data_IF_974479646782
#
_entry.id   IF_974479646782
#
_cell.length_a   1.000
_cell.length_b   1.000
_cell.length_c   1.000
_cell.angle_alpha   90.00
_cell.angle_beta   90.00
_cell.angle_gamma   90.00
#
_symmetry.space_group_name_H-M   'P 1'
#
loop_
_entity.id
_entity.type
_entity.pdbx_description
1 polymer ?
#
# COMPACT_ATOMS: atom_id res chain seq x y z
N UNK A 1 -39.76 -1.69 44.09
CA UNK A 1 -37.79 -1.34 44.14
C UNK A 1 -36.92 -1.90 44.50
N UNK A 2 -36.35 -1.99 43.00
CA UNK A 2 -35.14 -2.92 42.90
C UNK A 2 -34.03 -1.98 44.33
N UNK A 3 -33.09 -2.87 44.69
CA UNK A 3 -32.20 -2.05 45.54
C UNK A 3 -31.03 -2.08 44.47
N UNK A 4 -30.57 -0.23 44.72
CA UNK A 4 -29.30 0.50 44.14
C UNK A 4 -28.06 -0.79 43.88
N UNK A 5 -27.78 -1.76 45.04
CA UNK A 5 -26.51 -2.22 45.21
C UNK A 5 -26.48 -3.26 43.99
N UNK A 6 -27.53 -3.92 43.28
CA UNK A 6 -27.44 -4.49 42.21
C UNK A 6 -27.27 -4.21 40.90
N UNK A 7 -27.61 -2.99 40.54
CA UNK A 7 -27.50 -1.66 39.57
C UNK A 7 -26.25 -1.74 39.22
N UNK A 8 -25.35 -1.02 40.35
CA UNK A 8 -23.96 -1.09 40.36
C UNK A 8 -23.03 -2.58 39.99
N UNK A 9 -23.32 -3.46 40.70
CA UNK A 9 -22.72 -4.50 40.43
C UNK A 9 -22.90 -5.29 39.24
N UNK A 10 -24.21 -5.28 38.34
CA UNK A 10 -24.75 -5.40 37.02
C UNK A 10 -23.34 -4.16 36.03
N UNK A 11 -23.85 -3.12 36.21
CA UNK A 11 -22.78 -1.94 35.76
C UNK A 11 -21.20 -2.50 35.45
N UNK A 12 -20.15 -2.57 36.64
CA UNK A 12 -19.19 -2.80 36.37
C UNK A 12 -19.29 -4.07 36.02
N UNK A 13 -19.41 -5.09 35.82
CA UNK A 13 -19.91 -6.85 34.96
C UNK A 13 -19.79 -5.89 33.57
N UNK A 14 -20.46 -4.99 32.92
CA UNK A 14 -21.07 -4.68 31.80
C UNK A 14 -19.77 -3.65 30.90
N UNK A 15 -19.42 -3.12 32.45
CA UNK A 15 -17.63 -2.60 31.84
C UNK A 15 -16.46 -3.29 31.53
N UNK A 16 -16.19 -4.16 32.34
CA UNK A 16 -15.31 -5.17 32.48
C UNK A 16 -16.00 -6.26 31.18
N UNK A 17 -16.85 -6.61 30.45
CA UNK A 17 -17.24 -7.42 29.11
C UNK A 17 -17.02 -6.62 28.49
N UNK A 18 -17.06 -5.15 28.03
CA UNK A 18 -16.80 -4.36 27.11
C UNK A 18 -15.40 -4.47 26.89
N UNK A 19 -14.51 -4.47 28.04
CA UNK A 19 -12.91 -3.83 28.13
C UNK A 19 -12.38 -5.34 27.42
N UNK A 20 -13.17 -6.75 28.18
CA UNK A 20 -12.40 -7.66 27.09
C UNK A 20 -12.79 -7.98 26.30
N UNK A 21 -13.83 -7.73 25.50
CA UNK A 21 -13.86 -7.88 23.79
C UNK A 21 -13.15 -6.36 22.97
N UNK A 22 -13.29 -5.53 23.28
CA UNK A 22 -12.29 -4.48 23.22
C UNK A 22 -10.57 -5.48 23.38
N UNK A 23 -10.19 -5.98 23.91
CA UNK A 23 -8.58 -6.10 24.03
C UNK A 23 -8.69 -7.72 23.08
N UNK A 24 -9.93 -8.09 22.87
CA UNK A 24 -10.32 -9.38 21.69
C UNK A 24 -9.99 -8.60 20.23
N UNK A 25 -10.67 -8.18 20.09
CA UNK A 25 -11.04 -7.06 19.07
C UNK A 25 -9.38 -6.87 18.12
N UNK A 26 -9.22 -6.11 19.36
CA UNK A 26 -7.49 -5.57 19.21
C UNK A 26 -6.30 -6.65 19.10
N UNK A 27 -6.80 -7.25 19.75
CA UNK A 27 -5.50 -8.77 19.50
C UNK A 27 -5.76 -9.40 18.22
N UNK A 28 -6.73 -9.29 17.63
CA UNK A 28 -7.06 -9.90 16.18
C UNK A 28 -6.86 -8.79 15.26
N UNK A 29 -6.58 -7.86 15.44
CA UNK A 29 -6.61 -6.52 14.27
C UNK A 29 -4.59 -6.86 14.07
N UNK A 30 -4.59 -6.45 15.31
CA UNK A 30 -2.56 -6.80 15.16
C UNK A 30 -2.28 -8.06 15.05
N UNK A 31 -2.91 -9.34 14.83
CA UNK A 31 -2.62 -10.71 14.14
C UNK A 31 -3.17 -10.45 12.32
N UNK A 32 -4.39 -9.85 12.27
CA UNK A 32 -4.23 -9.48 10.97
C UNK A 32 -3.34 -8.68 9.68
N UNK A 33 -2.71 -7.53 10.90
CA UNK A 33 -1.61 -6.41 10.35
C UNK A 33 -0.72 -7.18 10.42
N UNK A 34 0.09 -8.13 10.79
CA UNK A 34 1.31 -8.72 11.04
C UNK A 34 1.17 -10.15 9.75
N UNK A 35 -0.07 -10.25 10.14
CA UNK A 35 0.32 -11.17 8.27
C UNK A 35 0.02 -10.65 7.52
N UNK A 36 -1.11 -9.48 6.85
CA UNK A 36 -0.26 -8.48 5.96
C UNK A 36 0.78 -7.93 5.83
N UNK A 37 1.61 -7.57 6.42
CA UNK A 37 2.85 -7.37 6.49
C UNK A 37 4.16 -8.18 5.90
N UNK A 38 3.87 -9.41 6.91
CA UNK A 38 4.84 -10.79 6.36
C UNK A 38 4.02 -11.29 4.65
N UNK A 39 3.16 -11.67 4.39
CA UNK A 39 2.54 -11.11 3.04
C UNK A 39 3.55 -10.56 2.02
N UNK A 40 3.34 -8.87 2.31
CA UNK A 40 4.00 -8.13 1.32
C UNK A 40 5.55 -8.21 1.93
N UNK A 41 6.05 -8.47 2.60
CA UNK A 41 7.57 -8.87 3.22
C UNK A 41 7.79 -9.95 2.33
N UNK A 42 7.38 -11.35 2.14
CA UNK A 42 7.56 -12.12 1.58
C UNK A 42 7.46 -11.88 -0.14
N UNK A 43 6.67 -11.42 -0.55
CA UNK A 43 6.39 -11.03 -1.84
C UNK A 43 7.72 -9.60 -2.40
N UNK A 44 8.56 -9.01 -1.22
CA UNK A 44 9.68 -8.15 -1.70
C UNK A 44 10.67 -9.48 -1.64
N UNK A 45 10.52 -10.09 -1.00
CA UNK A 45 11.60 -11.06 -1.57
C UNK A 45 12.04 -12.18 -2.11
N UNK A 46 10.33 -12.44 -3.07
CA UNK A 46 10.30 -13.31 -3.66
C UNK A 46 10.92 -12.24 -4.80
N UNK A 47 10.36 -11.27 -5.46
CA UNK A 47 10.73 -10.18 -6.44
C UNK A 47 12.49 -10.33 -6.31
N UNK A 48 12.87 -9.96 -5.13
CA UNK A 48 14.63 -9.41 -4.72
C UNK A 48 15.27 -10.47 -5.40
N UNK A 49 14.42 -12.20 -5.46
CA UNK A 49 15.31 -13.81 -5.63
C UNK A 49 15.28 -13.35 -7.05
N UNK A 50 13.95 -12.77 -7.82
CA UNK A 50 13.81 -13.36 -9.01
C UNK A 50 14.31 -12.23 -9.93
N UNK A 51 14.70 -11.15 -9.33
CA UNK A 51 15.84 -10.23 -9.72
C UNK A 51 17.13 -10.74 -9.92
N UNK A 52 17.55 -11.10 -8.80
CA UNK A 52 19.24 -11.63 -8.05
C UNK A 52 19.63 -12.76 -9.27
N UNK A 53 18.55 -13.52 -9.36
CA UNK A 53 18.44 -14.91 -10.50
C UNK A 53 18.67 -14.35 -12.04
N UNK A 54 18.03 -13.11 -12.27
CA UNK A 54 18.16 -12.65 -13.80
C UNK A 54 19.20 -11.73 -13.71
N UNK A 55 20.16 -11.30 -12.78
CA UNK A 55 21.22 -10.83 -13.09
C UNK A 55 22.61 -11.62 -13.08
N UNK A 56 22.15 -13.16 -11.95
CA UNK A 56 23.17 -14.20 -12.17
C UNK A 56 23.17 -14.67 -13.10
N UNK A 57 21.91 -15.23 -14.00
CA UNK A 57 22.02 -15.32 -15.36
C UNK A 57 22.37 -14.39 -16.50
N UNK A 58 22.64 -13.40 -16.56
CA UNK A 58 23.42 -12.64 -17.07
C UNK A 58 24.48 -12.37 -16.96
N UNK A 59 25.13 -12.38 -15.98
CA UNK A 59 26.53 -12.77 -15.58
C UNK A 59 27.27 -14.32 -16.45
N UNK A 60 26.66 -15.43 -15.73
CA UNK A 60 27.07 -16.57 -16.58
C UNK A 60 27.22 -16.94 -17.62
N UNK A 61 26.13 -16.15 -18.66
CA UNK A 61 26.33 -16.28 -19.83
C UNK A 61 27.66 -15.27 -20.61
N UNK A 62 28.54 -14.45 -19.75
CA UNK A 62 29.36 -13.76 -20.43
C UNK A 62 31.05 -14.47 -19.86
N UNK A 63 30.54 -15.92 -19.30
CA UNK A 63 32.07 -16.75 -19.19
C UNK A 63 32.20 -18.03 -19.96
N UNK A 64 31.19 -18.51 -20.35
CA UNK A 64 31.29 -19.58 -21.60
C UNK A 64 31.06 -19.48 -23.24
N UNK A 65 30.89 -18.05 -23.57
CA UNK A 65 30.69 -17.82 -24.96
C UNK A 65 31.84 -17.30 -25.68
N UNK A 66 32.70 -18.02 -25.72
CA UNK A 66 34.11 -17.56 -26.42
C UNK A 66 33.44 -17.74 -28.47
N UNK A 67 32.83 -16.65 -28.38
CA UNK A 67 32.08 -16.48 -30.04
C UNK A 67 31.88 -15.01 -30.06
N UNK A 68 32.41 -14.41 -31.24
CA UNK A 68 33.02 -12.85 -31.39
C UNK A 68 31.66 -12.71 -31.97
N UNK A 69 31.71 -10.68 -31.18
CA UNK A 69 30.82 -9.81 -31.25
C UNK A 69 30.31 -9.41 -32.24
N UNK A 70 28.78 -10.20 -32.15
CA UNK A 70 27.95 -9.95 -32.79
C UNK A 70 26.57 -9.03 -32.58
N UNK A 71 26.50 -7.73 -32.32
CA UNK A 71 24.95 -6.87 -31.65
C UNK A 71 24.01 -7.40 -31.24
N UNK A 72 24.19 -7.31 -30.21
CA UNK A 72 22.92 -6.78 -29.32
C UNK A 72 21.76 -6.83 -30.33
N UNK A 73 20.55 -7.31 -29.63
CA UNK A 73 19.58 -7.04 -30.50
C UNK A 73 18.75 -8.36 -31.39
N UNK A 74 19.39 -9.27 -31.75
CA UNK A 74 18.56 -11.07 -32.72
C UNK A 74 16.92 -11.04 -32.21
N UNK A 75 16.67 -10.88 -30.69
CA UNK A 75 14.90 -10.98 -30.51
C UNK A 75 14.35 -9.26 -31.06
N UNK A 76 14.74 -8.26 -30.53
CA UNK A 76 13.98 -7.30 -30.99
C UNK A 76 13.99 -6.85 -32.22
N UNK A 77 14.96 -7.47 -33.06
CA UNK A 77 14.95 -7.05 -35.15
C UNK A 77 14.70 -8.27 -35.55
N UNK A 78 13.48 -9.21 -35.06
CA UNK A 78 13.26 -10.63 -35.76
C UNK A 78 11.55 -10.33 -36.71
N UNK A 79 11.61 -11.11 -37.23
CA UNK A 79 10.58 -11.14 -38.55
C UNK A 79 9.03 -11.84 -37.55
N UNK A 80 7.82 -11.66 -37.44
CA UNK A 80 7.24 -12.13 -36.83
C UNK A 80 6.46 -13.43 -37.59
N UNK A 81 6.78 -13.21 -38.94
CA UNK A 81 6.25 -14.33 -39.46
C UNK A 81 7.42 -15.32 -39.74
N UNK A 82 8.30 -15.11 -39.73
CA UNK A 82 9.47 -16.38 -40.18
C UNK A 82 10.97 -16.02 -39.19
N UNK A 83 11.03 -15.34 -38.56
CA UNK A 83 12.01 -15.24 -37.62
C UNK A 83 13.54 -14.72 -38.04
N UNK A 84 13.49 -14.35 -39.20
CA UNK A 84 14.75 -13.57 -39.72
C UNK A 84 14.83 -11.98 -39.56
N UNK A 85 16.14 -11.64 -39.85
CA UNK A 85 15.79 -10.17 -39.46
C UNK A 85 15.59 -9.49 -40.19
N UNK A 86 14.30 -8.52 -39.44
CA UNK A 86 13.43 -7.49 -39.80
C UNK A 86 14.15 -6.72 -40.36
N UNK A 87 14.06 -5.75 -41.39
CA UNK A 87 14.17 -4.63 -41.92
C UNK A 87 12.79 -3.32 -41.84
N UNK A 88 11.17 -4.00 -42.20
CA UNK A 88 10.71 -2.80 -41.68
C UNK A 88 9.65 -3.03 -40.62
N UNK A 89 8.75 -1.87 -40.49
CA UNK A 89 7.81 -2.26 -39.19
C UNK A 89 6.78 -1.85 -39.84
N UNK A 90 5.66 -2.64 -39.63
CA UNK A 90 4.30 -2.33 -39.47
C UNK A 90 3.65 -0.37 -39.55
N UNK A 91 3.31 -0.21 -40.57
CA UNK A 91 2.76 1.44 -40.29
C UNK A 91 1.86 1.38 -39.77
N UNK A 92 0.84 0.62 -39.69
CA UNK A 92 -0.17 0.96 -39.07
C UNK A 92 0.14 1.14 -37.05
N UNK A 93 0.33 0.29 -36.49
CA UNK A 93 1.06 -0.24 -35.09
C UNK A 93 2.42 0.38 -34.91
N UNK A 94 3.32 0.58 -35.37
CA UNK A 94 4.58 0.08 -35.35
C UNK A 94 5.14 -0.76 -34.06
N UNK A 95 5.10 -1.92 -34.44
CA UNK A 95 5.18 -2.81 -33.07
C UNK A 95 5.37 -4.36 -33.83
N UNK A 96 4.67 -4.74 -34.89
CA UNK A 96 5.00 -5.52 -35.62
C UNK A 96 6.10 -5.29 -37.00
N UNK A 97 7.06 -6.32 -36.29
CA UNK A 97 8.37 -6.30 -37.30
C UNK A 97 8.68 -7.23 -38.18
N UNK A 98 9.25 -6.69 -39.63
CA UNK A 98 8.60 -8.20 -41.14
C UNK A 98 10.01 -8.02 -41.80
N UNK A 99 10.44 -8.85 -42.21
CA UNK A 99 11.84 -8.92 -43.01
C UNK A 99 11.33 -8.06 -44.66
N UNK A 100 9.89 -7.58 -44.77
CA UNK A 100 9.72 -7.44 -45.99
C UNK A 100 7.98 -6.94 -46.23
N UNK A 101 7.33 -6.42 -47.19
CA UNK A 101 5.70 -6.40 -46.94
C UNK A 101 5.07 -8.30 -47.57
N UNK A 102 6.05 -9.24 -47.83
CA UNK A 102 5.60 -10.26 -48.13
C UNK A 102 5.40 -11.02 -47.06
N UNK A 103 6.19 -10.69 -46.03
CA UNK A 103 5.81 -11.28 -44.48
C UNK A 103 4.81 -11.02 -43.89
N UNK A 104 4.86 -9.36 -43.94
CA UNK A 104 3.59 -8.65 -43.25
C UNK A 104 2.03 -9.20 -43.73
N UNK A 105 2.00 -9.25 -45.20
CA UNK A 105 1.09 -9.60 -45.88
C UNK A 105 0.07 -11.36 -45.50
N UNK A 106 1.48 -12.15 -44.90
CA UNK A 106 1.02 -13.14 -44.93
C UNK A 106 0.90 -13.27 -42.99
N UNK A 107 1.06 -12.43 -42.85
CA UNK A 107 0.66 -12.08 -40.76
C UNK A 107 -0.27 -11.66 -40.74
N UNK A 108 -0.35 -10.58 -41.89
CA UNK A 108 -1.63 -10.03 -41.49
C UNK A 108 -2.94 -10.41 -40.65
N UNK A 109 -4.06 -12.24 -41.19
CA UNK A 109 -5.11 -12.54 -40.52
C UNK A 109 -4.69 -13.02 -39.12
N UNK A 110 -3.48 -12.55 -38.44
CA UNK A 110 -3.17 -12.71 -37.06
C UNK A 110 -2.76 -11.60 -36.54
N UNK A 111 -2.34 -10.41 -37.61
CA UNK A 111 -2.00 -9.40 -36.75
C UNK A 111 -2.57 -8.61 -37.03
N UNK A 112 -3.46 -8.60 -37.88
CA UNK A 112 -4.49 -7.47 -37.78
C UNK A 112 -5.26 -7.33 -36.54
N UNK A 113 -5.86 -8.25 -35.76
CA UNK A 113 -6.41 -8.23 -34.38
C UNK A 113 -5.81 -7.50 -33.09
N UNK A 114 -4.55 -6.77 -33.71
CA UNK A 114 -3.78 -6.26 -32.18
C UNK A 114 -3.07 -5.12 -33.36
N UNK A 115 -3.55 -4.82 -34.38
CA UNK A 115 -2.94 -3.71 -35.18
C UNK A 115 -3.50 -2.23 -34.63
N UNK A 116 -3.10 -1.59 -34.32
CA UNK A 116 -3.15 -0.11 -33.78
C UNK A 116 -3.43 -0.21 -32.42
N UNK A 117 -4.04 -1.10 -31.33
CA UNK A 117 -4.21 -1.09 -30.14
C UNK A 117 -2.75 -0.24 -29.54
N UNK A 118 -1.53 -0.36 -29.87
CA UNK A 118 -0.60 -0.04 -29.62
C UNK A 118 -0.11 1.29 -29.79
N UNK A 119 -0.92 2.41 -30.65
CA UNK A 119 -0.86 3.62 -30.53
C UNK A 119 -1.98 4.63 -29.76
N UNK A 120 -2.58 4.19 -28.68
CA UNK A 120 -2.56 4.74 -27.57
C UNK A 120 -1.33 5.48 -26.72
N UNK A 121 -1.36 6.37 -27.42
CA UNK A 121 -0.90 7.45 -26.05
C UNK A 121 -0.02 7.10 -25.01
N UNK A 122 1.35 7.47 -25.42
CA UNK A 122 2.45 7.28 -24.28
C UNK A 122 2.69 9.06 -24.02
N UNK A 123 1.95 9.80 -24.64
CA UNK A 123 2.08 11.42 -24.80
C UNK A 123 1.31 12.29 -24.07
N UNK A 124 -0.37 11.71 -23.33
CA UNK A 124 -0.93 12.38 -22.49
C UNK A 124 -1.44 11.62 -21.33
N UNK A 125 -1.20 10.80 -21.06
CA UNK A 125 -1.55 9.83 -20.01
C UNK A 125 -0.46 10.20 -19.09
N UNK A 126 -0.48 11.48 -17.79
CA UNK A 126 -0.01 10.84 -16.93
C UNK A 126 -0.01 9.47 -16.15
N UNK A 127 0.94 9.10 -15.76
CA UNK A 127 0.82 7.63 -14.78
C UNK A 127 -0.46 7.31 -13.68
N UNK A 128 -1.31 6.20 -13.73
CA UNK A 128 -2.45 6.29 -12.77
C UNK A 128 -1.62 6.67 -11.44
N UNK A 129 -1.91 8.39 -11.41
CA UNK A 129 -1.37 8.24 -10.01
C UNK A 129 -2.55 7.94 -8.70
N UNK A 130 -2.09 6.49 -8.26
CA UNK A 130 -3.21 6.23 -7.32
C UNK A 130 -3.32 7.36 -6.15
N UNK A 131 -4.52 7.83 -6.08
CA UNK A 131 -4.88 8.99 -5.22
C UNK A 131 -4.77 8.90 -3.73
N UNK A 132 -3.25 8.59 -3.07
CA UNK A 132 -2.98 8.78 -2.01
C UNK A 132 -3.25 10.05 -1.41
N UNK A 133 -4.44 10.49 -1.32
CA UNK A 133 -5.06 11.27 -0.63
C UNK A 133 -6.13 11.37 -0.40
N UNK A 134 -7.01 10.53 0.21
CA UNK A 134 -8.65 11.06 0.05
C UNK A 134 -8.92 9.82 1.36
N UNK A 135 -8.57 8.42 1.18
CA UNK A 135 -9.20 7.12 2.08
C UNK A 135 -9.50 7.63 3.46
N UNK A 136 -8.31 8.24 4.18
CA UNK A 136 -7.83 9.02 5.47
C UNK A 136 -8.78 10.33 6.53
N UNK A 137 -9.58 10.33 5.23
CA UNK A 137 -10.89 11.31 6.02
C UNK A 137 -12.29 11.16 6.33
N UNK A 138 -12.25 9.69 5.23
CA UNK A 138 -13.86 8.98 5.50
C UNK A 138 -13.98 7.82 7.21
N UNK A 139 -12.84 7.36 7.43
CA UNK A 139 -12.24 6.60 8.38
C UNK A 139 -12.51 7.81 9.56
N UNK A 140 -12.01 9.02 9.80
CA UNK A 140 -12.11 10.09 10.79
C UNK A 140 -14.11 10.61 11.04
N UNK A 141 -14.55 10.56 9.45
CA UNK A 141 -16.25 10.76 9.96
C UNK A 141 -16.81 9.74 10.64
N UNK A 142 -16.31 8.47 10.06
CA UNK A 142 -16.64 6.83 10.48
C UNK A 142 -16.39 6.79 12.20
N UNK A 143 -15.34 6.96 12.55
CA UNK A 143 -15.17 7.16 13.84
C UNK A 143 -16.39 8.61 14.90
N UNK A 144 -16.65 9.49 14.11
CA UNK A 144 -17.54 10.50 14.83
C UNK A 144 -18.64 10.21 15.10
N UNK A 145 -18.98 9.32 14.38
CA UNK A 145 -21.10 9.09 14.11
C UNK A 145 -20.98 7.51 15.26
N UNK A 146 -20.13 6.70 15.46
CA UNK A 146 -19.92 5.67 16.37
C UNK A 146 -19.87 6.50 17.99
N UNK A 147 -20.49 7.27 18.22
CA UNK A 147 -20.48 7.67 19.44
C UNK A 147 -21.98 6.92 20.60
N UNK A 148 -21.32 6.27 21.25
CA UNK A 148 -22.57 5.59 22.33
C UNK A 148 -23.43 6.63 22.91
N UNK A 149 -24.49 6.51 23.03
CA UNK A 149 -25.26 7.23 23.55
C UNK A 149 -24.78 7.21 25.21
N UNK A 150 -24.64 8.34 24.75
CA UNK A 150 -24.68 9.44 26.59
C UNK A 150 -25.83 9.77 26.97
N UNK A 151 -26.64 9.22 27.32
CA UNK A 151 -27.66 9.73 28.47
C UNK A 151 -27.47 9.98 30.32
N UNK A 152 -27.61 10.75 30.36
CA UNK A 152 -27.43 12.05 31.65
C UNK A 152 -26.20 12.37 32.13
N UNK A 153 -25.75 13.75 32.07
CA UNK A 153 -25.58 14.80 32.76
C UNK A 153 -25.98 16.26 32.94
N UNK A 154 -27.03 16.02 33.83
CA UNK A 154 -27.68 17.23 34.32
C UNK A 154 -27.45 17.52 35.92
N UNK A 155 -26.66 17.84 36.37
CA UNK A 155 -26.59 17.96 38.27
C UNK A 155 -25.22 19.30 38.54
N UNK A 156 -26.05 20.07 37.71
CA UNK A 156 -25.29 21.64 38.54
C UNK A 156 -25.46 21.56 39.63
N UNK A 157 -24.00 21.80 40.84
CA UNK A 157 -23.82 21.94 42.01
C UNK A 157 -23.75 23.79 42.16
N UNK A 158 -24.17 24.19 42.84
CA UNK A 158 -24.15 25.67 43.07
C UNK A 158 -22.88 25.84 43.37
N UNK A 159 -22.26 27.24 43.21
CA UNK A 159 -21.19 27.68 44.08
C UNK A 159 -21.87 28.46 45.22
N UNK A 160 -21.34 28.35 46.72
CA UNK A 160 -21.47 29.28 47.39
C UNK A 160 -21.27 28.31 48.89
N UNK A 161 -20.08 28.38 49.65
CA UNK A 161 -18.88 28.26 50.74
C UNK A 161 -17.86 28.28 50.72
N UNK A 162 -17.07 29.14 50.48
CA UNK A 162 -16.07 30.22 51.43
C UNK A 162 -15.12 29.78 51.07
N UNK A 163 -13.96 30.58 51.37
CA UNK A 163 -12.69 31.09 51.30
C UNK A 163 -12.32 31.27 52.84
N UNK A 164 -10.68 31.32 53.45
CA UNK A 164 -9.62 31.51 53.00
C UNK A 164 -8.65 30.85 54.18
N UNK A 165 -7.19 30.69 53.68
CA UNK A 165 -5.92 31.02 54.70
C UNK A 165 -5.13 29.65 54.33
N UNK A 166 -4.10 29.99 54.59
CA UNK A 166 -2.80 28.72 55.21
C UNK A 166 -1.87 28.60 54.60
N UNK A 167 -1.14 28.88 54.75
CA UNK A 167 0.48 28.66 54.35
C UNK A 167 0.93 27.58 54.28
N UNK A 168 1.84 26.45 53.19
CA UNK A 168 3.43 26.29 53.73
C UNK A 168 3.77 26.11 52.14
N UNK A 169 5.00 27.35 52.43
CA UNK A 169 6.35 26.95 51.81
C UNK A 169 7.11 25.85 51.83
N UNK A 170 7.98 25.60 50.37
CA UNK A 170 9.34 25.13 50.73
C UNK A 170 10.04 24.31 49.47
N UNK A 171 10.63 24.97 48.61
CA UNK A 171 12.04 24.35 47.91
C UNK A 171 11.22 23.76 46.31
N UNK A 172 12.09 23.46 45.64
CA UNK A 172 13.38 23.61 45.32
C UNK A 172 13.89 23.93 43.80
N UNK A 173 14.84 25.27 43.74
CA UNK A 173 15.46 25.78 43.00
C UNK A 173 15.78 24.19 42.26
N UNK A 174 16.86 24.12 41.44
CA UNK A 174 17.15 24.85 39.96
C UNK A 174 17.35 23.93 38.62
N UNK A 175 17.34 24.48 37.67
CA UNK A 175 17.72 24.61 36.48
C UNK A 175 19.14 23.80 36.35
N UNK A 176 19.28 22.57 34.80
CA UNK A 176 20.24 23.02 34.41
C UNK A 176 19.99 22.33 33.24
N UNK A 177 20.05 23.54 32.41
CA UNK A 177 20.16 23.57 30.53
C UNK A 177 21.53 23.75 30.03
N UNK A 178 21.77 22.93 28.69
CA UNK A 178 22.89 23.37 28.02
C UNK A 178 24.47 22.31 27.72
N UNK A 179 24.26 21.29 26.88
CA UNK A 179 25.02 21.92 25.64
C UNK A 179 26.13 22.56 25.37
N UNK A 180 27.02 21.72 25.20
CA UNK A 180 28.22 21.69 24.52
C UNK A 180 29.25 20.51 24.53
#
# INVERSE_FOLDING_TARGET
MIPSSKKTMTSTVLVSVKRQAVIEIQRAVATAENRAADVMAQERIRMEKFFADMTRHSNDRDLDNKSPPISQSAGQNACWNCGRKASETCSGCNLAKYCGAFCQHKDWEHHHQVCGTSRSDVSKHPLPSVPVRGQYQDVRRLLKHNRPNQVDRKQRLPRHLRSPTGATQAAEVAANDAFV
#
